data_IF_465359449110
#
_entry.id   IF_465359449110
#
_cell.length_a   1.000
_cell.length_b   1.000
_cell.length_c   1.000
_cell.angle_alpha   90.00
_cell.angle_beta   90.00
_cell.angle_gamma   90.00
#
_symmetry.space_group_name_H-M   'P 1'
#
loop_
_entity.id
_entity.type
_entity.pdbx_description
1 polymer ?
#
# COMPACT_ATOMS: atom_id res chain seq x y z
N UNK A 1 14.58 5.96 20.84
CA UNK A 1 13.82 4.90 21.10
C UNK A 1 14.69 3.68 21.41
N UNK A 2 14.82 2.57 22.20
CA UNK A 2 15.60 1.49 22.61
C UNK A 2 14.56 0.73 21.71
N UNK A 3 15.17 -0.71 21.34
CA UNK A 3 14.93 -2.05 20.65
C UNK A 3 13.48 -2.13 21.65
N UNK A 4 13.50 -2.38 23.11
CA UNK A 4 12.58 -2.84 24.16
C UNK A 4 11.49 -2.38 23.86
N UNK A 5 11.47 -0.45 23.96
CA UNK A 5 10.72 0.14 23.57
C UNK A 5 9.65 0.36 21.83
N UNK A 6 10.53 0.01 21.15
CA UNK A 6 9.75 -0.04 20.05
C UNK A 6 8.86 -1.85 19.85
N UNK A 7 9.72 -2.70 20.30
CA UNK A 7 8.83 -3.98 20.94
C UNK A 7 7.23 -3.57 21.55
N UNK A 8 7.65 -3.22 23.03
CA UNK A 8 6.71 -2.82 23.75
C UNK A 8 5.45 -1.90 22.98
N UNK A 9 5.73 -0.23 22.34
CA UNK A 9 5.01 0.18 21.45
C UNK A 9 4.22 -1.21 20.56
N UNK A 10 4.85 -2.04 19.84
CA UNK A 10 3.97 -2.62 18.89
C UNK A 10 3.55 -3.71 19.56
N UNK A 11 3.41 -4.21 20.41
CA UNK A 11 2.92 -5.30 21.31
C UNK A 11 1.47 -4.06 21.96
N UNK A 12 1.96 -3.26 22.13
CA UNK A 12 0.52 -2.13 23.21
C UNK A 12 -0.28 -1.43 22.58
N UNK A 13 0.05 -1.54 21.18
CA UNK A 13 -0.55 -0.85 20.17
C UNK A 13 -1.68 -1.76 19.41
N UNK A 14 -1.43 -3.27 19.44
CA UNK A 14 -2.39 -4.28 19.37
C UNK A 14 -3.15 -4.59 20.40
N UNK A 15 -4.39 -3.85 20.55
CA UNK A 15 -5.58 -4.67 21.70
C UNK A 15 -6.74 -4.65 21.23
N UNK A 16 -7.60 -5.94 21.61
CA UNK A 16 -8.52 -7.37 21.15
C UNK A 16 -8.48 -7.00 19.21
N UNK A 17 -7.28 -7.23 18.28
CA UNK A 17 -7.32 -7.31 17.07
C UNK A 17 -7.34 -6.27 16.28
N UNK A 18 -7.16 -4.78 16.96
CA UNK A 18 -7.87 -3.53 16.81
C UNK A 18 -6.04 -2.63 17.32
N UNK A 19 -5.48 -2.10 16.09
CA UNK A 19 -4.73 -1.04 15.85
C UNK A 19 -4.76 0.52 16.48
N UNK A 20 -4.69 0.75 18.04
CA UNK A 20 -5.24 1.81 19.02
C UNK A 20 -4.54 3.02 18.37
N UNK A 21 -3.65 2.87 17.90
CA UNK A 21 -2.56 4.11 17.10
C UNK A 21 -2.07 3.92 15.40
N UNK A 22 -2.70 5.12 14.50
CA UNK A 22 -2.31 4.94 13.49
C UNK A 22 -1.28 5.29 12.45
N UNK A 23 -0.16 5.97 13.41
CA UNK A 23 1.06 6.61 12.91
C UNK A 23 2.11 5.47 13.58
N UNK A 24 1.83 4.33 13.56
CA UNK A 24 3.03 3.41 13.81
C UNK A 24 4.28 3.77 12.75
N UNK A 25 5.13 4.03 13.64
CA UNK A 25 6.47 4.02 12.47
C UNK A 25 6.77 2.53 11.60
N UNK A 26 7.17 2.22 10.59
CA UNK A 26 7.20 1.00 10.03
C UNK A 26 8.68 0.32 11.09
N UNK A 27 8.62 -0.67 10.27
CA UNK A 27 9.14 -1.74 11.45
C UNK A 27 10.80 -2.05 11.01
N UNK A 28 11.38 -1.29 9.57
CA UNK A 28 11.96 -1.74 8.97
C UNK A 28 12.45 -0.54 8.55
N UNK A 29 13.90 0.13 8.00
CA UNK A 29 13.86 1.05 6.66
C UNK A 29 15.04 0.98 6.48
N UNK A 30 15.01 0.86 4.90
CA UNK A 30 16.42 0.79 4.17
C UNK A 30 17.16 2.04 4.29
N UNK A 31 18.68 1.99 5.20
CA UNK A 31 19.90 2.55 5.56
C UNK A 31 20.41 2.56 4.08
N UNK A 32 20.47 3.26 2.89
CA UNK A 32 21.31 3.35 1.70
C UNK A 32 22.05 3.77 1.89
N UNK A 33 23.54 4.48 2.64
CA UNK A 33 24.64 4.79 3.16
C UNK A 33 25.54 3.46 3.46
N UNK A 34 25.27 2.59 4.46
CA UNK A 34 24.82 1.25 4.84
C UNK A 34 24.74 0.08 3.92
N UNK A 35 23.67 0.39 2.80
CA UNK A 35 23.11 -0.75 2.28
C UNK A 35 22.52 -1.96 3.22
N UNK A 36 21.77 -1.48 4.17
CA UNK A 36 21.60 -2.41 5.03
C UNK A 36 19.68 -1.98 5.22
N UNK A 37 18.69 -2.99 5.86
CA UNK A 37 17.62 -3.28 6.34
C UNK A 37 17.95 -3.06 7.83
N UNK A 38 17.79 -1.71 8.29
CA UNK A 38 17.80 -1.45 9.84
C UNK A 38 16.43 -1.35 11.02
N UNK A 39 16.28 -1.67 11.79
CA UNK A 39 15.16 -1.15 12.37
C UNK A 39 14.70 0.10 12.86
N UNK A 40 13.50 1.22 12.39
CA UNK A 40 13.25 2.14 12.43
C UNK A 40 13.82 2.91 13.93
N UNK A 41 13.91 2.34 15.06
CA UNK A 41 14.21 3.26 16.08
C UNK A 41 15.69 3.14 16.08
N UNK A 42 16.18 2.60 15.12
CA UNK A 42 17.88 2.99 15.17
C UNK A 42 17.90 4.30 14.39
N UNK A 43 17.44 4.00 13.36
CA UNK A 43 17.27 5.65 12.14
C UNK A 43 16.94 6.23 12.76
N UNK A 44 15.67 6.51 13.13
CA UNK A 44 14.66 7.34 13.82
C UNK A 44 14.37 8.38 13.42
N UNK A 45 14.66 8.38 11.66
CA UNK A 45 14.51 9.45 10.15
C UNK A 45 13.40 8.84 10.03
N UNK A 46 12.27 9.59 9.06
CA UNK A 46 11.15 8.94 8.09
C UNK A 46 11.78 8.98 6.64
N UNK A 47 11.56 7.72 6.76
CA UNK A 47 12.23 7.31 5.51
C UNK A 47 11.48 8.02 4.04
N UNK A 48 12.72 7.85 2.85
CA UNK A 48 11.33 7.85 1.82
C UNK A 48 10.85 6.77 0.97
N UNK A 49 9.95 6.63 0.93
CA UNK A 49 8.74 5.68 0.42
C UNK A 49 8.89 4.96 -0.87
N UNK A 50 9.54 3.71 -1.30
CA UNK A 50 9.18 3.64 -2.87
C UNK A 50 7.85 2.65 -3.20
N UNK A 51 7.19 3.20 -3.85
CA UNK A 51 6.10 2.74 -4.72
C UNK A 51 6.11 1.98 -6.33
N UNK A 52 6.00 0.55 -6.23
CA UNK A 52 5.84 -0.04 -7.36
C UNK A 52 4.95 -0.83 -8.25
N UNK A 53 5.14 -0.89 -9.36
CA UNK A 53 4.21 -2.15 -9.86
C UNK A 53 4.83 -3.24 -9.67
N UNK A 54 3.66 -4.60 -9.29
CA UNK A 54 4.42 -6.07 -9.66
C UNK A 54 4.39 -6.39 -11.06
N UNK A 55 5.31 -7.74 -11.00
CA UNK A 55 5.72 -8.01 -12.61
C UNK A 55 4.96 -9.34 -12.74
N UNK A 56 5.40 -9.64 -13.66
CA UNK A 56 4.49 -11.50 -13.65
C UNK A 56 5.24 -12.12 -12.97
N UNK A 57 4.14 -13.14 -12.63
CA UNK A 57 5.11 -14.00 -11.26
C UNK A 57 6.62 -14.78 -12.10
N UNK A 58 6.28 -15.22 -13.54
CA UNK A 58 7.33 -15.92 -14.51
C UNK A 58 8.18 -14.56 -14.41
N UNK A 59 8.39 -13.20 -14.38
CA UNK A 59 8.76 -12.50 -15.09
C UNK A 59 10.04 -11.93 -13.55
N UNK A 60 9.32 -12.50 -12.28
CA UNK A 60 10.02 -12.06 -10.65
C UNK A 60 10.81 -13.15 -10.17
N UNK A 61 12.05 -13.00 -9.48
CA UNK A 61 12.60 -13.72 -9.11
C UNK A 61 12.59 -13.72 -7.50
N UNK A 62 12.95 -14.48 -6.49
CA UNK A 62 13.48 -14.50 -5.10
C UNK A 62 14.75 -14.37 -4.83
N UNK A 63 15.07 -13.16 -4.37
CA UNK A 63 16.88 -12.71 -4.50
C UNK A 63 17.15 -12.58 -2.41
N UNK A 64 17.87 -13.68 -2.15
CA UNK A 64 18.33 -13.61 -0.87
C UNK A 64 19.73 -12.62 -1.14
N UNK A 65 19.43 -11.55 -0.39
CA UNK A 65 19.91 -10.41 -0.04
C UNK A 65 20.60 -9.89 1.50
N UNK A 66 22.03 -9.52 1.55
CA UNK A 66 22.55 -9.08 2.81
C UNK A 66 22.24 -7.91 2.85
N UNK A 67 21.34 -7.34 1.86
CA UNK A 67 20.89 -5.56 2.53
C UNK A 67 19.82 -6.28 3.88
N UNK A 68 18.28 -6.96 3.16
CA UNK A 68 17.91 -7.28 4.64
C UNK A 68 18.41 -8.75 5.64
N UNK A 69 19.74 -8.84 5.72
CA UNK A 69 20.59 -9.72 6.54
C UNK A 69 19.92 -11.07 6.28
N UNK A 70 19.91 -11.30 4.69
CA UNK A 70 19.27 -12.99 3.96
C UNK A 70 18.30 -13.30 5.23
N UNK A 71 17.42 -12.72 5.93
CA UNK A 71 16.64 -13.22 6.71
C UNK A 71 15.15 -13.62 5.96
N UNK A 72 14.86 -13.32 4.84
CA UNK A 72 13.93 -13.16 3.98
C UNK A 72 14.17 -13.20 2.46
N UNK A 73 13.51 -13.77 1.39
CA UNK A 73 14.40 -13.52 0.13
C UNK A 73 13.64 -12.29 -0.56
N UNK A 74 13.65 -11.28 -1.44
CA UNK A 74 13.29 -9.98 -1.70
C UNK A 74 12.37 -10.51 -3.30
N UNK A 75 11.53 -10.30 -3.42
CA UNK A 75 11.08 -10.39 -4.99
C UNK A 75 11.21 -9.36 -5.93
N UNK A 76 11.71 -9.31 -6.62
CA UNK A 76 12.20 -8.28 -7.80
C UNK A 76 12.03 -8.53 -9.13
N UNK A 77 11.81 -7.73 -9.63
CA UNK A 77 12.07 -8.48 -11.63
C UNK A 77 13.29 -8.79 -11.75
N UNK A 78 13.54 -10.05 -12.44
CA UNK A 78 14.67 -10.42 -13.37
C UNK A 78 15.52 -10.02 -13.73
N UNK A 79 15.21 -8.62 -14.53
CA UNK A 79 16.10 -7.71 -15.60
C UNK A 79 16.66 -6.71 -14.40
N UNK A 80 16.44 -6.80 -13.09
CA UNK A 80 16.48 -5.43 -12.10
C UNK A 80 17.66 -5.96 -10.92
N UNK A 81 18.03 -4.99 -10.72
CA UNK A 81 18.85 -4.70 -9.79
C UNK A 81 18.67 -4.03 -8.64
N UNK A 82 19.02 -4.54 -7.06
CA UNK A 82 19.08 -3.64 -6.16
C UNK A 82 19.74 -2.56 -5.75
N UNK A 83 20.85 -3.13 -6.14
CA UNK A 83 22.34 -2.00 -6.36
C UNK A 83 21.85 -0.56 -7.62
N UNK A 84 21.30 -0.84 -8.31
CA UNK A 84 20.69 0.33 -9.22
C UNK A 84 19.82 0.96 -8.56
N UNK A 85 18.27 0.47 -8.00
CA UNK A 85 17.68 1.34 -7.37
C UNK A 85 18.14 1.98 -5.97
N UNK A 86 19.28 1.41 -4.94
CA UNK A 86 19.95 2.05 -4.22
C UNK A 86 20.70 3.54 -5.08
N UNK A 87 21.36 3.56 -5.81
CA UNK A 87 22.02 4.46 -6.57
C UNK A 87 21.08 5.35 -7.00
N UNK A 88 19.93 5.22 -7.51
CA UNK A 88 18.99 6.44 -7.93
C UNK A 88 18.78 7.06 -6.54
N UNK A 89 18.14 6.37 -5.52
CA UNK A 89 18.17 6.50 -4.43
C UNK A 89 18.83 7.31 -3.59
N UNK A 90 20.07 7.38 -4.18
CA UNK A 90 21.61 7.89 -3.32
C UNK A 90 21.56 9.53 -4.39
N UNK A 91 21.20 9.20 -5.42
CA UNK A 91 21.66 10.38 -6.38
C UNK A 91 20.28 11.34 -6.16
N UNK A 92 18.86 11.16 -5.59
CA UNK A 92 17.95 11.90 -5.12
C UNK A 92 17.86 12.23 -3.79
N UNK A 93 19.00 12.07 -3.15
CA UNK A 93 19.48 12.58 -1.64
C UNK A 93 18.99 12.28 -0.54
N UNK A 94 18.48 10.58 -0.95
CA UNK A 94 17.99 10.19 0.23
C UNK A 94 18.91 9.28 0.89
N UNK A 95 18.81 9.10 2.31
CA UNK A 95 19.52 8.32 3.62
C UNK A 95 18.84 7.34 3.78
N UNK A 96 17.31 7.38 3.95
CA UNK A 96 16.99 5.86 4.27
C UNK A 96 15.62 6.14 3.58
N UNK A 97 15.56 5.00 2.99
CA UNK A 97 14.15 3.92 2.00
C UNK A 97 13.14 3.26 2.99
N UNK A 98 12.11 3.32 2.33
CA UNK A 98 11.43 1.99 2.64
C UNK A 98 10.84 1.65 1.60
N UNK A 99 11.12 -0.12 1.02
CA UNK A 99 10.84 -0.79 0.28
C UNK A 99 10.24 -1.86 0.51
N UNK A 100 9.04 -2.37 0.28
CA UNK A 100 8.25 -2.91 1.19
C UNK A 100 9.01 -4.85 0.78
N UNK A 101 9.50 -4.58 -0.24
CA UNK A 101 10.32 -6.02 -0.47
C UNK A 101 11.66 -6.45 0.27
N UNK A 102 11.79 -5.01 1.02
CA UNK A 102 13.31 -5.64 1.89
C UNK A 102 12.68 -5.18 2.98
N UNK A 103 11.57 -4.11 3.51
CA UNK A 103 11.09 -3.44 4.79
C UNK A 103 10.36 -4.49 5.78
N UNK A 104 9.44 -5.41 5.24
CA UNK A 104 8.06 -6.17 5.41
C UNK A 104 8.90 -7.30 5.03
N UNK A 105 8.31 -8.55 6.17
CA UNK A 105 9.00 -9.72 6.18
C UNK A 105 8.25 -10.37 5.00
N UNK A 106 8.87 -11.35 3.76
CA UNK A 106 8.21 -11.83 2.64
C UNK A 106 8.28 -13.54 2.88
N UNK A 107 7.62 -14.12 2.31
CA UNK A 107 7.58 -15.83 2.21
C UNK A 107 8.51 -16.01 1.55
N UNK A 108 9.13 -17.07 2.67
CA UNK A 108 10.00 -17.88 2.36
C UNK A 108 11.31 -18.51 2.98
N UNK A 109 11.31 -17.09 4.09
CA UNK A 109 12.87 -17.08 4.41
C UNK A 109 12.75 -17.51 5.91
N UNK A 110 13.83 -16.84 6.50
CA UNK A 110 14.68 -17.53 7.77
C UNK A 110 13.19 -16.75 9.23
N UNK A 111 12.57 -17.63 9.92
CA UNK A 111 11.31 -17.38 11.14
C UNK A 111 10.31 -16.83 10.56
N UNK A 112 9.84 -17.60 9.45
CA UNK A 112 8.46 -17.73 8.49
C UNK A 112 7.35 -17.18 9.82
N UNK A 113 7.45 -17.93 11.04
CA UNK A 113 6.77 -17.83 12.11
C UNK A 113 6.39 -16.56 12.92
N UNK A 114 7.42 -15.52 12.67
CA UNK A 114 6.97 -14.38 12.67
C UNK A 114 6.47 -13.16 11.77
N UNK A 115 6.38 -13.67 10.42
CA UNK A 115 5.10 -13.18 9.23
C UNK A 115 4.05 -12.63 9.81
N UNK A 116 3.62 -13.65 10.04
CA UNK A 116 2.28 -13.51 10.28
C UNK A 116 1.78 -13.03 11.62
N UNK A 117 2.76 -12.69 12.65
CA UNK A 117 3.02 -11.63 13.88
C UNK A 117 3.05 -10.16 13.42
N UNK A 118 4.06 -9.90 12.33
CA UNK A 118 4.72 -8.81 12.04
C UNK A 118 3.45 -8.30 11.05
N UNK A 119 2.96 -9.17 10.41
CA UNK A 119 1.82 -8.81 9.64
C UNK A 119 0.57 -8.27 10.04
N UNK A 120 0.09 -8.66 11.41
CA UNK A 120 -1.11 -8.59 11.68
C UNK A 120 -0.77 -6.54 12.26
N UNK A 121 0.39 -6.23 12.28
CA UNK A 121 0.82 -4.38 12.90
C UNK A 121 1.27 -3.77 11.65
N UNK A 122 2.09 -4.39 10.46
CA UNK A 122 2.86 -3.94 9.73
C UNK A 122 2.06 -3.76 8.43
N UNK A 123 1.26 -4.66 7.81
CA UNK A 123 0.81 -4.84 6.75
C UNK A 123 -0.22 -3.84 6.42
N UNK A 124 -1.58 -3.00 7.66
CA UNK A 124 -2.41 -2.82 7.94
C UNK A 124 -2.04 -1.02 7.91
N UNK A 125 -0.58 -1.14 8.48
CA UNK A 125 0.67 0.42 8.80
C UNK A 125 0.67 1.00 7.48
N UNK A 126 1.30 0.23 6.45
CA UNK A 126 1.53 0.37 5.44
C UNK A 126 1.74 2.08 5.14
N UNK A 127 0.14 2.47 4.32
CA UNK A 127 -0.33 4.22 4.50
C UNK A 127 0.55 5.18 5.31
N UNK A 128 1.04 4.87 6.47
CA UNK A 128 1.07 5.71 6.90
C UNK A 128 2.96 6.09 6.34
N UNK A 129 3.58 5.36 6.26
CA UNK A 129 5.21 5.14 5.57
C UNK A 129 5.02 6.17 4.17
N UNK A 130 4.09 6.18 3.77
CA UNK A 130 3.78 7.05 2.41
C UNK A 130 3.08 8.39 2.79
N UNK A 131 2.82 8.90 3.99
CA UNK A 131 2.77 10.52 4.53
C UNK A 131 3.64 11.28 4.72
N UNK A 132 5.24 10.78 4.48
CA UNK A 132 6.13 11.06 5.07
C UNK A 132 6.09 12.60 4.31
N UNK A 133 7.22 13.36 4.48
CA UNK A 133 7.34 14.72 4.04
C UNK A 133 8.28 14.46 2.97
N UNK A 134 8.80 13.47 2.32
CA UNK A 134 10.01 13.42 1.43
C UNK A 134 9.01 12.98 0.36
N UNK A 135 9.96 13.40 -0.78
CA UNK A 135 9.02 12.71 -2.15
C UNK A 135 8.88 11.16 -2.45
N UNK A 136 8.28 10.36 -3.13
CA UNK A 136 8.02 9.15 -3.21
C UNK A 136 8.78 8.73 -4.57
N UNK A 137 9.53 7.55 -4.62
CA UNK A 137 9.91 7.16 -5.61
C UNK A 137 8.70 6.21 -6.37
N UNK A 138 8.16 6.34 -7.62
CA UNK A 138 7.88 4.96 -8.44
C UNK A 138 7.95 4.98 -9.59
N UNK A 139 8.16 3.45 -9.37
CA UNK A 139 8.44 3.13 -10.43
C UNK A 139 7.13 1.93 -11.19
N UNK A 140 6.45 2.72 -12.39
CA UNK A 140 5.25 2.69 -13.08
C UNK A 140 5.23 0.98 -13.65
N UNK A 141 6.32 0.27 -14.35
CA UNK A 141 7.00 -0.65 -15.06
C UNK A 141 7.22 -1.84 -14.33
N UNK A 142 7.23 -1.75 -12.89
CA UNK A 142 8.26 -2.77 -12.12
C UNK A 142 9.20 -2.17 -11.44
N UNK A 143 9.53 -2.68 -10.19
CA UNK A 143 10.69 -1.78 -9.26
C UNK A 143 11.95 -2.21 -9.70
N UNK A 144 12.19 -1.20 -9.68
CA UNK A 144 14.02 -1.02 -10.97
C UNK A 144 13.85 -0.56 -12.30
N UNK A 145 12.80 -1.21 -12.99
CA UNK A 145 12.76 -1.00 -14.39
C UNK A 145 12.75 0.61 -15.55
N UNK A 146 13.13 0.98 -16.28
CA UNK A 146 12.95 1.96 -16.60
C UNK A 146 11.32 2.38 -17.13
N UNK A 147 11.30 3.80 -16.88
CA UNK A 147 9.55 3.78 -17.31
C UNK A 147 9.85 3.56 -18.88
N UNK A 148 9.23 2.62 -19.56
CA UNK A 148 8.88 1.73 -20.42
C UNK A 148 7.43 1.43 -20.84
N UNK A 149 6.04 2.29 -20.90
CA UNK A 149 5.17 2.08 -21.32
C UNK A 149 4.46 1.59 -22.36
N UNK A 150 3.70 0.41 -23.12
CA UNK A 150 2.98 0.41 -24.42
C UNK A 150 1.55 0.48 -23.60
N UNK A 151 0.70 0.80 -24.51
CA UNK A 151 -0.63 1.26 -24.90
C UNK A 151 -1.96 0.00 -23.74
N UNK A 152 -1.13 -1.35 -24.24
CA UNK A 152 -1.31 -2.94 -23.72
C UNK A 152 -1.30 -2.86 -22.09
N UNK A 153 -0.09 -2.21 -21.53
CA UNK A 153 0.27 -2.14 -20.66
C UNK A 153 -1.12 -1.20 -19.48
N UNK A 154 -1.67 -0.68 -20.23
CA UNK A 154 -2.77 -0.16 -18.96
C UNK A 154 -3.52 -1.05 -18.97
N UNK A 155 -3.86 -2.18 -19.91
CA UNK A 155 -5.11 -3.39 -19.49
C UNK A 155 -4.77 -4.21 -18.35
N UNK A 156 -3.42 -4.52 -18.00
CA UNK A 156 -2.67 -5.72 -17.37
C UNK A 156 -2.86 -5.27 -16.05
N UNK A 157 -3.17 -6.38 -15.16
CA UNK A 157 -3.74 -6.34 -13.66
C UNK A 157 -2.73 -6.31 -12.74
N UNK A 158 -1.36 -5.91 -13.33
CA UNK A 158 -0.33 -5.94 -12.80
C UNK A 158 0.13 -3.75 -13.13
N UNK A 159 -0.39 -3.15 -13.67
CA UNK A 159 -0.15 -2.22 -13.89
C UNK A 159 -0.16 -1.19 -12.15
N UNK A 160 0.79 -0.41 -12.07
CA UNK A 160 0.30 0.23 -11.18
C UNK A 160 -1.14 1.31 -10.72
N UNK A 161 -1.68 1.49 -11.67
CA UNK A 161 -2.42 2.40 -11.60
C UNK A 161 -3.82 1.66 -10.83
N UNK A 162 -4.06 0.19 -11.58
CA UNK A 162 -4.67 -0.89 -11.01
C UNK A 162 -4.74 -1.28 -10.09
N UNK A 163 -3.68 -1.35 -8.84
CA UNK A 163 -3.68 -1.99 -7.60
C UNK A 163 -4.17 -1.48 -6.63
N UNK A 164 -4.87 -1.91 -5.70
CA UNK A 164 -5.66 -1.83 -4.50
C UNK A 164 -4.48 -0.39 -3.42
N UNK A 165 -3.66 -0.99 -3.18
CA UNK A 165 -2.43 -0.23 -2.68
C UNK A 165 -2.23 1.39 -2.97
N UNK A 166 -2.15 1.45 -4.32
CA UNK A 166 -2.24 2.95 -5.36
C UNK A 166 -2.72 3.40 -4.56
N UNK A 167 -3.85 3.43 -3.88
CA UNK A 167 -4.78 4.85 -3.18
C UNK A 167 -3.78 5.19 -2.47
N UNK A 168 -3.71 4.18 -1.42
CA UNK A 168 -2.66 5.00 -0.20
C UNK A 168 -1.28 5.58 -0.38
N UNK A 169 -0.32 4.69 -1.67
CA UNK A 169 0.73 5.08 -1.81
C UNK A 169 0.87 6.18 -2.53
N UNK A 170 -0.55 6.81 -3.36
CA UNK A 170 -0.23 7.86 -4.04
C UNK A 170 -0.01 9.21 -3.40
N UNK A 171 1.09 10.30 -3.49
CA UNK A 171 1.29 11.52 -2.99
C UNK A 171 1.61 12.52 -4.25
N UNK A 172 1.23 13.66 -4.22
CA UNK A 172 1.33 14.44 -5.52
C UNK A 172 2.92 14.67 -5.46
N UNK A 173 3.71 14.81 -4.30
CA UNK A 173 5.53 15.11 -4.40
C UNK A 173 5.92 13.91 -4.52
N UNK A 174 6.28 13.88 -5.81
CA UNK A 174 6.68 12.44 -6.42
C UNK A 174 7.93 12.54 -7.38
N UNK A 175 8.86 11.61 -7.37
CA UNK A 175 9.93 11.49 -8.11
C UNK A 175 9.71 9.90 -9.04
N UNK A 176 9.63 9.88 -10.21
CA UNK A 176 9.57 8.75 -11.65
C UNK A 176 10.85 7.93 -11.59
N UNK A 177 10.86 6.90 -10.80
CA UNK A 177 11.97 6.29 -10.74
C UNK A 177 12.05 5.21 -12.33
N UNK A 178 13.70 5.24 -12.77
CA UNK A 178 13.46 4.63 -14.02
C UNK A 178 13.43 5.51 -14.97
N UNK A 179 13.23 6.65 -14.96
CA UNK A 179 13.06 7.95 -15.94
C UNK A 179 15.22 8.07 -16.22
N UNK A 180 14.62 7.90 -17.79
CA UNK A 180 16.05 7.82 -18.57
C UNK A 180 16.24 9.23 -19.31
N UNK A 181 15.39 9.89 -19.10
CA UNK A 181 15.67 11.43 -19.65
C UNK A 181 15.34 11.31 -21.16
N UNK A 182 15.04 9.98 -21.75
CA UNK A 182 14.50 9.94 -23.07
C UNK A 182 13.06 10.25 -23.22
N UNK A 183 12.89 11.82 -24.01
CA UNK A 183 11.55 12.08 -24.65
C UNK A 183 11.05 11.01 -25.44
N UNK A 184 11.43 10.05 -26.49
CA UNK A 184 10.71 9.38 -26.95
C UNK A 184 10.84 7.71 -26.72
N UNK A 185 11.15 7.08 -25.46
CA UNK A 185 10.78 6.66 -25.07
C UNK A 185 9.39 5.96 -24.57
N UNK A 186 8.37 6.74 -24.97
CA UNK A 186 7.33 6.55 -24.94
C UNK A 186 6.35 7.57 -26.24
N UNK A 187 5.87 6.74 -26.50
CA UNK A 187 4.87 7.11 -27.38
C UNK A 187 3.89 8.16 -27.08
N UNK A 188 3.55 9.62 -27.83
CA UNK A 188 2.88 10.19 -27.46
C UNK A 188 1.18 10.33 -27.12
N UNK A 189 0.23 9.19 -27.56
CA UNK A 189 -0.73 8.59 -26.92
C UNK A 189 -0.71 7.82 -25.67
N UNK A 190 0.80 6.99 -25.76
CA UNK A 190 0.81 6.25 -24.00
C UNK A 190 1.12 7.47 -23.26
N UNK A 191 1.68 8.50 -23.89
CA UNK A 191 1.98 9.54 -22.37
C UNK A 191 0.80 10.65 -22.23
N UNK A 192 0.11 10.61 -22.75
CA UNK A 192 -1.22 11.63 -23.27
C UNK A 192 -2.33 10.46 -22.00
N UNK A 193 -2.39 9.19 -22.24
CA UNK A 193 -3.06 8.09 -21.49
C UNK A 193 -2.31 8.03 -19.88
N UNK A 194 -0.73 8.01 -20.00
CA UNK A 194 -0.15 7.96 -18.20
C UNK A 194 -0.25 9.43 -17.63
N UNK A 195 -0.74 10.77 -18.17
CA UNK A 195 -0.88 11.55 -18.14
C UNK A 195 -2.02 12.20 -17.18
N UNK A 196 -3.27 11.19 -18.14
CA UNK A 196 -4.76 11.49 -17.78
C UNK A 196 -4.76 10.84 -16.69
N UNK A 197 -4.18 9.19 -16.26
CA UNK A 197 -4.77 8.49 -15.52
C UNK A 197 -3.66 9.31 -14.00
N UNK A 198 -2.67 9.73 -14.25
CA UNK A 198 -2.20 10.78 -13.34
C UNK A 198 -2.76 11.74 -12.54
N UNK A 199 -3.18 12.62 -13.40
CA UNK A 199 -4.45 13.31 -13.44
C UNK A 199 -5.47 13.22 -12.53
N UNK A 200 -5.67 11.44 -12.79
CA UNK A 200 -6.92 11.01 -12.31
C UNK A 200 -6.49 10.80 -11.06
N UNK A 201 -5.92 10.06 -10.25
CA UNK A 201 -5.19 10.20 -9.41
C UNK A 201 -5.04 11.56 -8.12
N UNK A 202 -4.73 12.01 -8.48
CA UNK A 202 -4.06 13.57 -7.84
C UNK A 202 -5.98 13.91 -7.77
N UNK A 203 -6.77 14.05 -8.66
CA UNK A 203 -8.00 14.72 -8.70
C UNK A 203 -8.48 13.47 -7.52
N UNK A 204 -8.60 12.31 -7.28
CA UNK A 204 -9.52 11.47 -6.08
C UNK A 204 -7.97 12.18 -4.57
N UNK A 205 -6.35 12.17 -4.55
CA UNK A 205 -5.78 11.99 -4.04
C UNK A 205 -6.39 13.31 -3.06
N UNK A 206 -7.21 14.87 -3.74
CA UNK A 206 -7.02 16.22 -3.06
C UNK A 206 -8.32 15.57 -2.56
N UNK A 207 -9.44 14.69 -3.22
CA UNK A 207 -10.88 14.63 -2.65
C UNK A 207 -10.28 13.26 -0.94
N UNK A 208 -9.34 13.01 -1.13
CA UNK A 208 -9.08 12.50 0.00
C UNK A 208 -8.89 13.18 1.23
N UNK A 209 -8.83 14.38 1.25
CA UNK A 209 -8.24 15.66 2.20
C UNK A 209 -9.51 16.58 2.45
N UNK A 210 -10.77 16.59 1.34
CA UNK A 210 -11.52 17.46 1.26
C UNK A 210 -12.26 16.64 1.80
N UNK A 211 -13.33 15.48 1.07
CA UNK A 211 -14.52 14.51 1.53
C UNK A 211 -14.38 13.28 1.38
N UNK A 212 -13.70 12.98 2.80
CA UNK A 212 -12.88 11.54 3.02
C UNK A 212 -14.88 10.43 3.44
N UNK A 213 -15.66 10.30 2.35
CA UNK A 213 -16.77 9.53 2.98
C UNK A 213 -16.58 7.83 2.24
N UNK A 214 -17.08 6.97 3.36
CA UNK A 214 -16.98 5.80 2.97
C UNK A 214 -17.68 5.46 1.24
N UNK A 215 -18.73 5.81 0.81
CA UNK A 215 -19.09 5.44 -0.83
C UNK A 215 -18.04 5.81 -1.59
N UNK A 216 -17.30 7.02 -1.64
CA UNK A 216 -16.18 7.15 -2.46
C UNK A 216 -14.88 6.48 -2.63
N UNK A 217 -14.75 6.31 -1.05
CA UNK A 217 -13.90 5.26 -0.89
C UNK A 217 -13.64 3.99 -1.73
N UNK A 218 -14.95 3.07 -1.71
CA UNK A 218 -15.37 2.27 -1.99
C UNK A 218 -15.55 1.94 -3.45
N UNK A 219 -15.79 2.96 -4.25
CA UNK A 219 -15.97 3.53 -5.43
C UNK A 219 -14.95 2.97 -6.08
N UNK A 220 -13.35 3.85 -5.86
CA UNK A 220 -12.09 3.88 -5.88
C UNK A 220 -11.99 2.62 -5.71
N UNK A 221 -11.95 1.84 -4.89
CA UNK A 221 -11.19 0.71 -4.54
C UNK A 221 -12.12 -0.62 -5.53
N UNK A 222 -13.39 -0.48 -5.81
CA UNK A 222 -14.00 -1.56 -6.58
C UNK A 222 -12.79 -2.02 -7.73
N UNK A 223 -12.77 -1.96 -8.30
CA UNK A 223 -12.66 -2.22 -9.84
C UNK A 223 -10.65 -1.97 -9.74
N UNK A 224 -10.39 -2.23 -8.67
CA UNK A 224 -8.43 -2.19 -8.31
C UNK A 224 -8.16 -3.75 -7.96
N UNK A 225 -7.02 -4.16 -8.79
CA UNK A 225 -6.75 -5.44 -8.47
C UNK A 225 -5.70 -5.66 -7.24
N UNK A 226 -6.02 -6.34 -6.64
CA UNK A 226 -5.12 -7.32 -5.36
C UNK A 226 -4.94 -9.01 -5.67
N UNK A 227 -3.94 -9.16 -4.77
CA UNK A 227 -3.30 -10.45 -4.67
C UNK A 227 -3.94 -11.37 -3.73
N UNK A 228 -4.55 -10.86 -2.34
CA UNK A 228 -5.17 -11.34 -1.49
C UNK A 228 -6.52 -10.34 -1.44
N UNK A 229 -7.93 -10.88 -1.60
CA UNK A 229 -8.82 -10.40 -1.28
C UNK A 229 -9.09 -9.57 -0.08
N UNK A 230 -8.79 -9.58 1.06
CA UNK A 230 -8.06 -9.34 2.47
C UNK A 230 -7.61 -8.16 2.17
N UNK A 231 -6.35 -7.41 1.21
CA UNK A 231 -5.14 -6.29 0.92
C UNK A 231 -6.56 -4.94 -0.04
N UNK A 232 -7.63 -5.37 -0.36
CA UNK A 232 -9.15 -4.37 -0.59
C UNK A 232 -9.34 -3.74 0.84
N UNK A 233 -9.57 -4.60 1.79
CA UNK A 233 -9.75 -3.77 3.32
C UNK A 233 -8.87 -2.99 3.89
N UNK A 234 -7.59 -3.53 4.07
CA UNK A 234 -6.56 -3.06 4.46
C UNK A 234 -6.06 -1.64 3.46
N UNK A 235 -6.36 -1.51 2.62
CA UNK A 235 -6.36 -0.81 1.29
C UNK A 235 -7.23 0.27 1.49
N UNK A 236 -8.38 0.08 2.57
CA UNK A 236 -9.27 0.90 2.55
C UNK A 236 -8.71 2.64 4.13
N UNK A 237 -8.50 1.80 4.93
CA UNK A 237 -8.02 2.28 5.90
C UNK A 237 -7.59 3.85 6.09
N UNK A 238 -6.82 4.03 5.27
CA UNK A 238 -6.53 5.01 4.98
C UNK A 238 -6.78 6.44 3.95
N UNK A 239 -8.13 5.68 3.20
CA UNK A 239 -8.63 6.64 2.55
C UNK A 239 -9.82 7.44 3.85
N UNK A 240 -10.24 6.69 4.56
CA UNK A 240 -11.83 6.57 5.47
C UNK A 240 -11.22 8.06 6.23
N UNK A 241 -12.42 8.92 6.37
CA UNK A 241 -12.34 9.99 7.08
C UNK A 241 -12.10 9.99 8.66
N UNK A 242 -12.86 9.26 9.13
CA UNK A 242 -12.24 8.76 10.58
C UNK A 242 -12.34 7.43 10.90
N UNK A 243 -11.28 6.64 11.44
CA UNK A 243 -10.99 5.64 11.62
C UNK A 243 -10.76 5.61 13.01
N UNK A 244 -11.23 5.00 14.10
CA UNK A 244 -11.04 5.01 16.07
C UNK A 244 -10.10 4.34 15.77
N UNK A 245 -9.21 2.96 15.28
CA UNK A 245 -8.42 2.13 15.32
C UNK A 245 -8.01 1.56 13.85
N UNK A 246 -7.43 0.53 13.72
CA UNK A 246 -6.78 0.37 12.31
C UNK A 246 -7.51 -1.22 12.32
N UNK A 247 -8.09 -2.09 11.90
CA UNK A 247 -8.53 -3.41 12.31
C UNK A 247 -7.04 -4.13 12.21
N UNK A 248 -6.57 -5.31 12.66
CA UNK A 248 -5.11 -6.39 12.42
C UNK A 248 -5.69 -7.22 11.23
N UNK A 249 -3.89 -6.95 9.97
CA UNK A 249 -4.38 -7.99 9.19
C UNK A 249 -4.39 -9.47 9.73
N UNK A 250 -4.70 -10.20 9.22
CA UNK A 250 -5.20 -12.19 9.36
C UNK A 250 -4.86 -12.21 7.73
N UNK A 251 -3.85 -13.02 7.01
CA UNK A 251 -3.91 -12.97 6.07
C UNK A 251 -4.92 -14.32 5.08
N UNK A 252 -4.73 -15.00 6.19
CA UNK A 252 -6.16 -15.99 5.97
C UNK A 252 -7.34 -15.88 5.97
N UNK A 253 -8.14 -14.76 6.39
CA UNK A 253 -9.72 -13.96 6.57
C UNK A 253 -10.48 -14.17 6.17
N UNK A 254 -11.70 -14.26 6.08
CA UNK A 254 -12.62 -14.10 4.92
C UNK A 254 -12.71 -12.04 5.10
N UNK A 255 -12.72 -11.91 3.50
CA UNK A 255 -12.90 -10.72 3.35
C UNK A 255 -13.87 -10.07 4.11
N UNK A 256 -15.39 -10.75 4.13
CA UNK A 256 -16.52 -10.13 5.14
C UNK A 256 -16.05 -10.54 6.65
N UNK A 257 -15.39 -10.82 7.19
CA UNK A 257 -14.39 -10.78 8.65
C UNK A 257 -14.18 -9.74 8.90
N UNK A 258 -13.00 -9.27 7.77
CA UNK A 258 -12.12 -8.78 7.73
C UNK A 258 -12.65 -6.55 7.19
N UNK A 259 -13.95 -6.62 6.80
CA UNK A 259 -14.89 -5.68 6.49
C UNK A 259 -15.79 -5.28 7.22
N UNK A 260 -16.30 -6.64 8.18
CA UNK A 260 -16.84 -6.26 9.99
C UNK A 260 -15.90 -5.59 10.35
N UNK A 261 -14.38 -6.23 10.68
CA UNK A 261 -14.03 -5.51 11.56
C UNK A 261 -13.19 -4.10 11.20
N UNK A 262 -13.34 -3.84 9.78
CA UNK A 262 -13.27 -2.70 9.23
C UNK A 262 -14.45 -1.63 10.03
N UNK A 263 -15.55 -2.13 9.44
CA UNK A 263 -16.85 -1.23 9.82
C UNK A 263 -17.31 -1.17 11.85
N UNK A 264 -16.37 -2.10 12.26
CA UNK A 264 -16.81 -1.61 13.66
C UNK A 264 -15.84 -0.67 14.14
N UNK A 265 -14.83 -0.34 13.67
CA UNK A 265 -13.74 0.63 13.65
C UNK A 265 -13.93 1.82 13.34
N UNK A 266 -15.16 2.24 12.01
CA UNK A 266 -15.47 3.44 11.29
C UNK A 266 -15.65 4.43 12.09
N UNK A 267 -15.23 5.78 11.90
CA UNK A 267 -16.08 6.70 12.70
C UNK A 267 -17.52 6.58 12.58
N UNK A 268 -18.14 7.45 13.20
CA UNK A 268 -19.62 8.08 13.27
C UNK A 268 -20.35 8.29 12.00
N UNK A 269 -19.55 8.80 11.66
CA UNK A 269 -20.40 9.75 9.93
C UNK A 269 -20.16 8.88 8.95
N UNK A 270 -18.96 7.44 8.82
CA UNK A 270 -19.21 6.19 7.58
C UNK A 270 -19.94 5.24 8.42
N UNK A 271 -20.31 5.47 9.35
CA UNK A 271 -21.12 4.00 9.85
C UNK A 271 -22.05 4.39 9.49
N UNK A 272 -22.82 6.00 9.85
CA UNK A 272 -24.41 6.71 9.50
C UNK A 272 -24.51 6.88 8.38
N UNK A 273 -23.28 7.02 7.48
CA UNK A 273 -23.99 6.70 5.90
C UNK A 273 -24.29 5.27 5.41
N UNK A 274 -23.49 3.95 5.77
CA UNK A 274 -23.67 2.72 5.37
C UNK A 274 -25.17 2.74 5.90
N UNK A 275 -25.62 3.02 7.02
CA UNK A 275 -26.78 2.65 7.51
C UNK A 275 -27.73 3.72 7.03
N UNK A 276 -27.87 4.76 7.23
CA UNK A 276 -29.00 5.68 6.38
C UNK A 276 -29.05 5.50 5.15
N UNK A 277 -27.97 5.28 4.21
CA UNK A 277 -27.90 5.73 3.09
C UNK A 277 -28.21 4.17 1.69
N UNK A 278 -27.68 3.37 2.28
CA UNK A 278 -27.77 1.79 1.71
C UNK A 278 -29.03 1.55 1.66
N UNK A 279 -29.62 0.70 0.49
CA UNK A 279 -31.16 1.15 0.49
C UNK A 279 -31.54 -0.49 0.98
N UNK A 280 -30.71 -1.70 1.20
CA UNK A 280 -31.20 -3.19 1.28
C UNK A 280 -30.67 -2.85 3.04
N UNK A 281 -31.53 -3.95 3.24
CA UNK A 281 -31.32 -4.50 4.93
C UNK A 281 -29.43 -5.47 4.35
N UNK A 282 -28.52 -5.68 5.08
CA UNK A 282 -27.33 -6.25 5.75
C UNK A 282 -28.08 -7.64 5.36
N UNK A 283 -27.08 -8.74 4.62
CA UNK A 283 -27.73 -9.90 4.19
C UNK A 283 -26.70 -11.25 4.92
N UNK A 284 -25.79 -10.74 5.74
CA UNK A 284 -24.84 -11.46 6.75
C UNK A 284 -25.59 -11.40 8.53
N UNK A 285 -24.35 -11.63 9.18
CA UNK A 285 -24.58 -11.53 10.45
C UNK A 285 -25.15 -10.16 10.91
N UNK A 286 -25.28 -9.14 10.61
CA UNK A 286 -25.74 -7.78 10.88
C UNK A 286 -26.40 -7.32 9.55
N UNK A 287 -27.48 -6.88 10.18
CA UNK A 287 -28.78 -6.50 9.27
C UNK A 287 -28.69 -4.72 9.28
N UNK A 288 -28.13 -3.95 9.62
CA UNK A 288 -28.61 -2.76 10.04
C UNK A 288 -27.36 -2.28 9.00
N UNK A 289 -26.29 -2.63 8.05
CA UNK A 289 -25.57 -2.27 7.38
C UNK A 289 -25.20 -3.50 6.31
N UNK A 290 -24.64 -2.98 5.17
CA UNK A 290 -24.14 -4.09 4.19
C UNK A 290 -22.97 -4.88 4.08
N UNK A 291 -22.83 -6.11 4.29
CA UNK A 291 -22.10 -6.69 3.61
C UNK A 291 -21.17 -6.60 2.68
N UNK A 292 -19.40 -6.95 2.56
CA UNK A 292 -18.96 -6.57 1.66
C UNK A 292 -19.08 -6.73 0.02
N UNK A 293 -19.97 -8.26 -0.06
CA UNK A 293 -20.17 -8.66 -1.31
C UNK A 293 -22.02 -7.65 -1.78
N UNK A 294 -22.48 -7.10 -1.01
CA UNK A 294 -23.58 -6.28 -0.78
C UNK A 294 -22.99 -4.83 -1.70
N UNK A 295 -22.53 -4.21 -0.83
CA UNK A 295 -21.58 -2.99 -1.06
C UNK A 295 -20.94 -2.72 -2.81
N UNK A 296 -20.24 -4.05 -2.53
CA UNK A 296 -19.01 -3.88 -4.24
C UNK A 296 -20.06 -4.63 -5.59
N UNK A 297 -20.89 -4.95 -5.27
CA UNK A 297 -22.08 -5.92 -6.40
C UNK A 297 -22.96 -4.70 -6.50
N UNK A 298 -23.12 -3.47 -6.02
CA UNK A 298 -24.18 -2.93 -5.54
C UNK A 298 -23.96 -1.59 -6.83
N UNK A 299 -24.35 -1.57 -8.13
CA UNK A 299 -24.35 -0.62 -9.18
C UNK A 299 -24.91 0.66 -8.55
N UNK A 300 -26.21 0.54 -8.04
CA UNK A 300 -27.26 1.59 -7.53
C UNK A 300 -26.78 2.50 -6.59
N UNK A 301 -25.47 2.08 -5.47
CA UNK A 301 -25.11 2.97 -4.49
C UNK A 301 -23.79 3.80 -4.81
N UNK A 302 -23.14 2.66 -5.67
CA UNK A 302 -21.54 3.20 -6.20
C UNK A 302 -21.14 3.28 -7.32
N UNK A 303 -22.01 4.84 -8.45
CA UNK A 303 -21.52 4.79 -9.91
C UNK A 303 -19.89 4.12 -9.90
N UNK A 304 -19.77 3.58 -11.17
CA UNK A 304 -18.71 3.15 -11.87
C UNK A 304 -18.06 4.76 -12.29
N UNK A 305 -16.74 4.65 -11.89
CA UNK A 305 -15.89 6.13 -12.09
C UNK A 305 -15.62 5.98 -13.66
#
# INVERSE_FOLDING_TARGET
MCRERDSKMREDVLVNKRIIWKEVPPRRVWDLYSNRVVPWWVARTWPWAISHAWVEDKDRMDVLTPINGCEWPAPIPKDTNLDLIHIEMLNADAEYAWLDVLCLRQVGGQREDLRAKEWKVDVPTIGNVYRGKDPIMYYFNGLGRPLRMKMGDFKSDRNWFKRVWTLQEFVDKRIIGGDTGDDNAMAEEVRAEFDRRLLALQEISRFRFDSRDVWTALSHMRDRVCTNPVDRIAGLVYLLGDVDAIPSYYEMQSIEDAWTALVDVMGNSDRAALFFTYPRPGNRNKVWRPSWSQVMNNVEVLPSN
#
